data_IF_111990215393
#
_entry.id   IF_111990215393
#
_cell.length_a   1.000
_cell.length_b   1.000
_cell.length_c   1.000
_cell.angle_alpha   90.00
_cell.angle_beta   90.00
_cell.angle_gamma   90.00
#
_symmetry.space_group_name_H-M   'P 1'
#
loop_
_entity.id
_entity.type
_entity.pdbx_description
1 polymer ?
#
# COMPACT_ATOMS: atom_id res chain seq x y z
N UNK A 1 7.52 -2.36 -12.52
CA UNK A 1 5.52 -2.43 -12.55
C UNK A 1 5.45 -3.01 -11.09
N UNK A 2 4.32 -2.93 -10.33
CA UNK A 2 4.02 -3.24 -9.34
C UNK A 2 2.63 -3.73 -9.35
N UNK A 3 2.86 -5.43 -9.49
CA UNK A 3 1.32 -5.74 -9.95
C UNK A 3 0.59 -5.53 -8.74
N UNK A 4 1.32 -5.68 -7.48
CA UNK A 4 -0.24 -5.00 -6.49
C UNK A 4 -0.73 -3.67 -6.84
N UNK A 5 -0.34 -2.23 -7.70
CA UNK A 5 -1.14 -1.52 -7.99
C UNK A 5 -1.68 -1.63 -9.39
N UNK A 6 -1.65 -2.57 -10.20
CA UNK A 6 -2.36 -2.98 -11.33
C UNK A 6 -3.50 -3.76 -10.60
N UNK A 7 -3.52 -4.74 -9.70
CA UNK A 7 -4.56 -4.61 -9.23
C UNK A 7 -5.73 -4.23 -8.77
N UNK A 8 -5.13 -2.66 -7.96
CA UNK A 8 -5.87 -1.79 -7.84
C UNK A 8 -6.55 -1.28 -9.14
N UNK A 9 -6.49 -1.09 -10.47
CA UNK A 9 -6.88 -1.10 -11.32
C UNK A 9 -7.80 -1.54 -11.66
N UNK A 10 -7.63 -3.00 -11.68
CA UNK A 10 -8.12 -4.28 -12.08
C UNK A 10 -9.59 -3.99 -11.42
N UNK A 11 -9.64 -4.06 -10.38
CA UNK A 11 -10.76 -3.85 -9.25
C UNK A 11 -11.61 -2.49 -9.14
N UNK A 12 -10.83 -1.41 -9.90
CA UNK A 12 -11.70 0.02 -10.76
C UNK A 12 -12.53 -0.50 -11.23
N UNK A 13 -11.65 -1.34 -12.32
CA UNK A 13 -12.40 -1.70 -13.89
C UNK A 13 -13.45 -2.67 -13.90
N UNK A 14 -13.29 -3.83 -12.77
CA UNK A 14 -14.15 -4.80 -12.23
C UNK A 14 -15.56 -4.04 -11.66
N UNK A 15 -15.39 -3.10 -10.85
CA UNK A 15 -16.35 -2.46 -10.20
C UNK A 15 -17.10 -1.89 -10.87
N UNK A 16 -16.81 -0.82 -11.82
CA UNK A 16 -17.09 -0.15 -12.66
C UNK A 16 -18.33 -1.11 -13.70
N UNK A 17 -17.57 -2.09 -14.14
CA UNK A 17 -18.30 -3.29 -14.77
C UNK A 17 -19.26 -3.54 -14.07
N UNK A 18 -19.02 -4.09 -12.70
CA UNK A 18 -20.10 -4.56 -12.13
C UNK A 18 -21.71 -3.48 -11.99
N UNK A 19 -20.72 -2.28 -11.24
CA UNK A 19 -22.15 -1.10 -11.47
C UNK A 19 -23.38 -1.05 -13.05
N UNK A 20 -22.53 -1.29 -14.00
CA UNK A 20 -23.22 -0.52 -15.14
C UNK A 20 -23.74 -1.77 -15.59
N UNK A 21 -23.71 -2.68 -14.97
CA UNK A 21 -24.46 -4.07 -15.50
C UNK A 21 -25.73 -4.02 -14.11
N UNK A 22 -25.69 -3.88 -12.86
CA UNK A 22 -26.69 -3.29 -12.28
C UNK A 22 -27.95 -2.52 -12.19
N UNK A 23 -29.04 -2.87 -12.55
CA UNK A 23 -30.39 -2.47 -13.09
C UNK A 23 -30.76 -1.55 -11.75
N UNK A 24 -30.51 -1.92 -10.43
CA UNK A 24 -30.57 -1.06 -9.41
C UNK A 24 -30.06 0.05 -8.83
N UNK A 25 -28.52 0.24 -9.83
CA UNK A 25 -28.14 1.51 -9.50
C UNK A 25 -27.74 2.12 -10.54
N UNK A 26 -27.68 3.45 -10.85
CA UNK A 26 -27.76 4.38 -11.91
C UNK A 26 -28.74 3.76 -13.54
N UNK A 27 -29.57 3.63 -13.18
CA UNK A 27 -30.54 3.03 -14.32
C UNK A 27 -30.30 4.04 -15.64
N UNK A 28 -30.15 3.47 -16.74
CA UNK A 28 -29.99 3.90 -17.89
C UNK A 28 -28.58 5.45 -17.83
N UNK A 29 -27.72 5.19 -16.86
CA UNK A 29 -26.20 6.03 -17.20
C UNK A 29 -25.17 5.00 -16.76
N UNK A 30 -23.96 5.17 -17.86
CA UNK A 30 -23.03 4.15 -17.90
C UNK A 30 -21.99 5.26 -17.06
N UNK A 31 -21.14 4.35 -16.03
CA UNK A 31 -20.11 4.97 -15.58
C UNK A 31 -18.65 4.78 -16.55
N UNK A 32 -17.99 6.10 -16.72
CA UNK A 32 -16.91 5.67 -17.77
C UNK A 32 -15.70 5.98 -16.45
N UNK A 33 -14.44 5.83 -17.26
CA UNK A 33 -13.19 6.07 -16.31
C UNK A 33 -12.06 6.51 -17.17
N UNK A 34 -11.27 7.65 -16.55
CA UNK A 34 -9.97 7.73 -17.20
C UNK A 34 -8.89 7.60 -16.34
N UNK A 35 -7.59 7.19 -16.69
CA UNK A 35 -6.93 5.95 -15.57
C UNK A 35 -5.38 6.99 -16.14
N UNK A 36 -4.94 7.71 -15.05
CA UNK A 36 -3.04 7.83 -15.09
C UNK A 36 -2.22 7.16 -14.64
N UNK A 37 -1.12 6.83 -14.51
CA UNK A 37 -0.46 6.31 -13.43
C UNK A 37 0.81 7.30 -13.15
N UNK A 38 0.71 7.31 -11.33
CA UNK A 38 1.24 8.44 -10.94
C UNK A 38 2.77 7.75 -10.91
N UNK A 39 3.51 6.84 -10.93
CA UNK A 39 4.31 6.14 -11.01
C UNK A 39 5.09 5.90 -9.71
N UNK A 40 3.77 6.25 -9.13
CA UNK A 40 4.27 6.70 -7.43
C UNK A 40 5.43 8.41 -6.92
N UNK A 41 4.78 9.24 -8.27
CA UNK A 41 5.91 10.49 -8.23
C UNK A 41 4.70 11.27 -8.05
N UNK A 42 4.94 12.40 -6.87
CA UNK A 42 3.92 13.55 -6.72
C UNK A 42 3.78 14.80 -8.25
N UNK A 43 4.97 14.49 -8.51
CA UNK A 43 4.89 15.59 -9.73
C UNK A 43 4.41 15.11 -10.85
N UNK A 44 4.29 13.62 -11.02
CA UNK A 44 3.27 12.88 -12.22
C UNK A 44 1.86 12.88 -11.99
N UNK A 45 1.56 12.74 -10.58
CA UNK A 45 0.29 12.82 -9.69
C UNK A 45 -0.59 14.22 -10.06
N UNK A 46 0.35 14.99 -9.87
CA UNK A 46 -0.25 16.49 -10.27
C UNK A 46 -0.41 16.63 -11.61
N UNK A 47 0.64 16.58 -12.37
CA UNK A 47 0.22 17.03 -13.69
C UNK A 47 -1.08 15.75 -14.56
N UNK A 48 -1.20 14.66 -13.85
CA UNK A 48 -1.96 13.80 -14.37
C UNK A 48 -3.55 14.15 -13.62
N UNK A 49 -3.53 15.08 -12.53
CA UNK A 49 -4.46 15.24 -11.81
C UNK A 49 -5.13 16.73 -12.64
N UNK A 50 -3.72 17.42 -12.62
CA UNK A 50 -4.65 18.59 -13.62
C UNK A 50 -5.20 18.39 -15.33
N UNK A 51 -4.43 17.14 -15.79
CA UNK A 51 -5.07 16.65 -17.14
C UNK A 51 -6.62 16.09 -16.92
N UNK A 52 -7.03 15.56 -15.73
CA UNK A 52 -8.82 15.05 -15.73
C UNK A 52 -8.80 16.18 -15.14
N UNK A 53 -9.00 17.33 -14.70
CA UNK A 53 -9.59 18.08 -14.26
C UNK A 53 -10.43 19.57 -15.35
N UNK A 54 -8.63 19.51 -16.12
CA UNK A 54 -9.05 20.16 -17.31
C UNK A 54 -10.02 19.69 -18.25
N UNK A 55 -10.16 18.43 -18.34
CA UNK A 55 -10.94 17.66 -19.30
C UNK A 55 -9.57 17.69 -20.54
N UNK A 56 -8.90 18.15 -20.80
CA UNK A 56 -7.80 18.28 -22.26
C UNK A 56 -6.57 17.97 -21.49
N UNK A 57 -5.96 17.28 -22.42
CA UNK A 57 -4.21 16.82 -21.86
C UNK A 57 -3.52 18.10 -21.98
N UNK A 58 -3.86 19.03 -22.02
CA UNK A 58 -3.27 20.20 -21.62
C UNK A 58 -2.95 20.90 -20.36
N UNK A 59 -1.89 21.52 -19.30
CA UNK A 59 -2.33 22.45 -18.26
C UNK A 59 -2.81 23.42 -18.75
N UNK A 60 -3.90 23.63 -18.19
CA UNK A 60 -4.87 24.78 -17.74
C UNK A 60 -4.46 25.48 -16.39
N UNK A 61 -3.69 26.89 -16.78
CA UNK A 61 -3.18 28.05 -15.69
C UNK A 61 -4.98 28.26 -15.18
N UNK A 62 -5.11 28.62 -13.83
CA UNK A 62 -6.05 28.64 -13.05
C UNK A 62 -7.67 28.25 -12.69
N UNK A 63 -7.10 26.55 -13.09
CA UNK A 63 -8.75 25.95 -12.55
C UNK A 63 -8.92 25.92 -11.39
N UNK A 64 -10.11 25.77 -11.00
CA UNK A 64 -10.49 26.19 -9.98
C UNK A 64 -11.01 24.57 -9.60
N UNK A 65 -10.03 24.30 -8.11
CA UNK A 65 -10.39 22.49 -7.97
C UNK A 65 -11.15 22.60 -6.82
N UNK A 66 -12.17 23.21 -6.41
CA UNK A 66 -13.05 23.51 -5.38
C UNK A 66 -13.83 22.47 -5.27
N UNK A 67 -14.73 22.35 -6.11
CA UNK A 67 -16.22 21.24 -6.20
C UNK A 67 -16.07 19.95 -6.33
N UNK A 68 -14.45 20.07 -7.00
CA UNK A 68 -14.41 18.19 -6.77
C UNK A 68 -13.91 17.30 -5.95
N UNK A 69 -15.20 16.25 -6.12
CA UNK A 69 -15.18 15.16 -4.84
C UNK A 69 -13.60 14.91 -5.16
N UNK A 70 -13.12 14.25 -4.17
CA UNK A 70 -11.59 13.19 -4.08
C UNK A 70 -11.92 12.10 -2.85
N UNK A 71 -11.58 10.70 -3.62
CA UNK A 71 -12.05 10.15 -3.10
C UNK A 71 -10.67 9.18 -2.93
N UNK A 72 -9.64 9.13 -1.90
CA UNK A 72 -8.81 8.44 -1.41
C UNK A 72 -8.72 6.91 -0.94
N UNK A 73 -8.21 5.52 -1.41
CA UNK A 73 -8.52 4.79 -1.41
C UNK A 73 -7.68 4.05 -0.64
N UNK A 74 -6.30 4.69 -0.15
CA UNK A 74 -5.03 4.22 -0.12
C UNK A 74 -3.87 5.28 1.05
N UNK A 75 -4.41 6.72 0.95
CA UNK A 75 -4.30 7.73 1.82
C UNK A 75 -4.41 7.70 3.25
N UNK A 76 -3.43 7.72 3.95
CA UNK A 76 -3.83 7.55 5.65
C UNK A 76 -3.32 8.58 6.39
N UNK A 77 -2.63 9.67 6.17
CA UNK A 77 -2.55 11.01 6.32
C UNK A 77 -3.20 11.68 6.99
N UNK A 78 -3.31 11.69 8.45
CA UNK A 78 -4.77 12.68 9.23
C UNK A 78 -4.40 13.99 8.87
N UNK A 79 -3.38 14.68 8.16
CA UNK A 79 -3.53 15.59 7.71
C UNK A 79 -4.82 16.01 6.42
N UNK A 80 -5.25 14.80 5.69
CA UNK A 80 -6.11 15.04 4.73
C UNK A 80 -7.66 15.16 5.79
N UNK A 81 -8.16 15.15 6.83
CA UNK A 81 -8.91 15.63 7.78
C UNK A 81 -9.22 16.98 8.02
N UNK A 82 -8.13 17.40 7.80
CA UNK A 82 -7.96 19.42 7.85
C UNK A 82 -8.94 19.75 6.93
N UNK A 83 -10.71 20.08 7.39
CA UNK A 83 -11.31 20.51 6.32
C UNK A 83 -11.47 21.91 5.84
N UNK A 84 -10.68 22.53 6.59
CA UNK A 84 -10.16 24.20 6.23
C UNK A 84 -9.61 23.94 4.55
N UNK A 85 -8.30 22.79 4.64
CA UNK A 85 -7.09 22.94 3.78
C UNK A 85 -7.91 21.78 2.65
N UNK A 86 -8.68 21.08 2.87
CA UNK A 86 -9.17 19.93 2.14
C UNK A 86 -10.77 19.55 2.38
N UNK A 87 -11.66 20.43 2.14
CA UNK A 87 -12.61 20.41 2.23
C UNK A 87 -13.37 19.29 1.22
N UNK A 88 -13.03 18.88 0.36
CA UNK A 88 -13.65 17.95 -0.73
C UNK A 88 -12.97 16.30 -0.55
N UNK A 89 -12.01 16.62 -0.19
CA UNK A 89 -11.31 15.28 0.28
C UNK A 89 -12.04 13.88 1.21
N UNK A 90 -11.91 12.79 0.63
CA UNK A 90 -12.62 11.99 1.62
C UNK A 90 -11.68 10.53 1.22
N UNK A 91 -11.64 9.81 2.71
CA UNK A 91 -10.69 8.63 2.52
C UNK A 91 -11.41 7.07 2.89
N UNK A 92 -11.28 5.99 2.64
CA UNK A 92 -11.67 4.57 2.54
C UNK A 92 -11.19 3.85 3.54
N UNK A 93 -10.00 4.29 4.03
CA UNK A 93 -8.97 3.75 5.33
C UNK A 93 -9.01 4.28 6.32
N UNK A 94 -8.62 4.09 7.42
CA UNK A 94 -8.65 4.78 8.39
C UNK A 94 -7.57 5.59 8.72
N UNK A 95 -7.05 7.06 9.43
CA UNK A 95 -6.03 7.36 9.08
C UNK A 95 -5.07 6.37 10.29
N UNK A 96 -3.65 7.13 10.18
CA UNK A 96 -2.57 6.80 10.79
C UNK A 96 -2.65 6.92 12.43
N UNK A 97 -3.47 7.31 12.79
CA UNK A 97 -3.18 7.80 14.62
C UNK A 97 -3.77 6.32 15.08
N UNK A 98 -5.18 6.00 14.48
CA UNK A 98 -5.54 4.67 14.61
C UNK A 98 -4.59 3.53 14.91
N UNK A 99 -4.15 3.46 13.38
CA UNK A 99 -2.63 2.40 14.02
C UNK A 99 -1.71 2.57 15.06
N UNK A 100 -1.68 4.07 15.73
CA UNK A 100 -0.41 3.95 16.26
C UNK A 100 -1.08 4.33 17.98
N UNK A 101 -2.49 4.55 18.20
CA UNK A 101 -3.48 3.84 19.01
C UNK A 101 -3.60 2.87 19.11
N UNK A 102 -3.50 1.83 18.03
CA UNK A 102 -4.18 0.04 18.39
C UNK A 102 -2.38 0.05 18.98
N UNK A 103 -1.70 0.07 18.14
CA UNK A 103 -0.28 -0.43 18.47
C UNK A 103 0.16 -0.06 20.12
N UNK A 104 -0.69 0.96 20.69
CA UNK A 104 -0.23 1.52 22.11
C UNK A 104 -0.89 0.80 23.30
N UNK A 105 -2.29 0.33 22.23
CA UNK A 105 -3.23 -0.31 23.51
C UNK A 105 -2.70 -1.69 23.20
N UNK A 106 -1.73 -2.17 22.55
CA UNK A 106 -1.54 -3.45 22.57
C UNK A 106 -0.48 -3.83 23.29
N UNK A 107 0.86 -2.46 23.44
CA UNK A 107 1.71 -2.31 24.58
C UNK A 107 1.21 -2.31 25.90
N UNK A 108 -0.31 -1.49 26.29
CA UNK A 108 -0.83 -1.91 27.44
C UNK A 108 -1.50 -3.27 28.11
N UNK A 109 -1.79 -3.54 27.13
CA UNK A 109 -2.89 -4.79 27.07
C UNK A 109 -1.35 -5.88 27.48
N UNK A 110 -0.16 -6.07 27.61
CA UNK A 110 0.48 -7.19 27.33
C UNK A 110 1.66 -6.59 28.68
N UNK A 111 1.44 -5.03 28.91
CA UNK A 111 2.21 -4.20 30.44
C UNK A 111 3.49 -4.29 29.86
N UNK A 112 4.29 -3.92 28.94
CA UNK A 112 4.82 -4.25 27.97
C UNK A 112 5.75 -2.46 28.55
N UNK A 113 6.52 -2.32 29.37
CA UNK A 113 7.20 -1.21 29.83
C UNK A 113 8.47 -0.92 29.44
N UNK A 114 9.11 -1.57 28.69
CA UNK A 114 11.02 -1.61 27.89
C UNK A 114 10.71 -1.68 26.48
N UNK A 115 10.24 -0.82 25.82
CA UNK A 115 9.85 -1.01 24.50
C UNK A 115 11.44 -0.45 23.24
N UNK A 116 11.86 -1.31 22.55
CA UNK A 116 12.71 -0.27 20.88
C UNK A 116 11.36 0.33 20.13
N UNK A 117 12.20 1.26 19.94
CA UNK A 117 11.41 2.19 18.60
C UNK A 117 12.28 2.46 17.37
N UNK A 118 11.54 2.07 16.19
CA UNK A 118 11.91 2.43 15.05
C UNK A 118 11.16 2.52 14.10
N UNK A 119 11.56 4.01 13.30
CA UNK A 119 10.82 5.00 12.56
C UNK A 119 11.09 5.12 11.28
N UNK A 120 11.26 5.42 10.45
CA UNK A 120 11.30 6.02 9.37
C UNK A 120 11.67 7.79 9.57
N UNK A 121 12.94 8.00 9.12
CA UNK A 121 13.14 9.77 8.77
C UNK A 121 12.13 10.74 7.90
N UNK A 122 10.84 10.78 8.53
CA UNK A 122 9.85 11.27 7.56
C UNK A 122 8.73 11.51 8.48
N UNK A 123 7.96 12.25 8.11
CA UNK A 123 6.67 13.29 8.68
C UNK A 123 5.53 12.29 9.33
N UNK A 124 5.65 10.83 8.94
CA UNK A 124 4.69 9.91 9.48
C UNK A 124 5.67 9.40 10.51
N UNK A 125 6.88 8.88 10.30
CA UNK A 125 7.66 8.26 11.24
C UNK A 125 7.67 9.09 12.41
N UNK A 126 8.20 10.49 11.98
CA UNK A 126 8.60 11.41 13.31
C UNK A 126 6.95 11.89 14.48
N UNK A 127 6.15 12.18 14.03
CA UNK A 127 4.67 11.69 14.49
C UNK A 127 4.45 10.44 15.47
N UNK A 128 4.31 9.74 14.29
CA UNK A 128 4.54 8.19 15.41
C UNK A 128 5.55 8.03 16.45
N UNK A 129 6.80 8.52 16.47
CA UNK A 129 7.93 8.53 17.53
C UNK A 129 7.41 9.53 18.51
N UNK A 130 6.66 10.38 18.43
CA UNK A 130 6.62 11.83 19.44
C UNK A 130 5.26 11.23 20.01
N UNK A 131 4.42 10.79 19.27
CA UNK A 131 3.38 10.49 19.87
C UNK A 131 2.94 8.83 21.11
N UNK A 132 4.10 8.07 20.30
CA UNK A 132 4.30 6.73 20.96
C UNK A 132 5.51 6.77 21.97
N UNK A 133 5.86 7.83 22.40
CA UNK A 133 6.72 7.82 23.51
C UNK A 133 5.76 8.95 24.55
N UNK A 134 5.61 9.67 24.02
CA UNK A 134 4.00 10.31 24.89
C UNK A 134 3.03 9.63 25.76
N UNK A 135 2.62 8.35 24.95
CA UNK A 135 1.94 7.65 25.24
C UNK A 135 2.58 6.56 26.03
N UNK A 136 3.76 6.11 26.37
CA UNK A 136 4.18 5.05 26.94
C UNK A 136 5.11 5.79 28.09
N UNK A 137 5.28 7.04 27.71
CA UNK A 137 5.83 7.61 28.95
C UNK A 137 4.80 8.25 30.52
N UNK A 138 2.81 8.17 29.87
CA UNK A 138 2.11 8.85 30.83
C UNK A 138 2.10 7.58 31.38
N UNK A 139 1.58 6.31 30.52
CA UNK A 139 1.83 4.69 31.29
C UNK A 139 2.79 4.13 32.25
N UNK A 140 3.68 4.86 32.27
CA UNK A 140 5.53 4.92 33.00
C UNK A 140 6.24 3.81 32.66
N UNK A 141 6.00 3.77 30.97
CA UNK A 141 6.89 2.87 30.27
C UNK A 141 7.90 3.79 29.63
N UNK A 142 8.84 3.24 28.77
CA UNK A 142 10.44 3.89 28.65
C UNK A 142 10.40 3.21 27.13
N UNK A 143 11.16 4.18 26.68
CA UNK A 143 12.07 3.65 25.20
C UNK A 143 13.26 3.01 25.74
N UNK A 144 13.71 1.97 25.32
CA UNK A 144 15.16 1.14 25.62
C UNK A 144 15.97 1.57 24.53
N UNK A 145 15.85 1.96 23.41
CA UNK A 145 16.31 2.69 22.05
C UNK A 145 15.44 3.39 21.26
N UNK A 146 15.50 4.41 20.02
CA UNK A 146 15.12 5.28 19.18
C UNK A 146 15.88 5.17 18.32
N UNK A 147 15.46 4.54 17.24
CA UNK A 147 16.53 4.59 15.45
C UNK A 147 15.33 5.26 15.09
N UNK A 148 16.12 5.79 14.15
CA UNK A 148 15.60 6.77 13.11
C UNK A 148 16.01 6.53 11.85
N UNK A 149 15.49 5.82 10.94
CA UNK A 149 15.90 5.33 9.68
C UNK A 149 16.02 6.49 8.67
N UNK A 150 17.47 6.64 8.35
CA UNK A 150 17.57 7.97 7.15
C UNK A 150 17.11 7.03 5.53
N UNK A 151 16.40 8.10 4.63
CA UNK A 151 16.25 7.59 3.59
C UNK A 151 17.57 7.35 2.86
N UNK A 152 18.62 6.55 2.68
CA UNK A 152 18.94 6.11 2.10
C UNK A 152 19.17 5.52 0.75
N UNK A 153 19.61 5.80 -0.25
CA UNK A 153 19.70 5.01 -1.55
C UNK A 153 20.66 3.50 -1.48
N UNK A 154 21.48 4.04 -0.38
CA UNK A 154 22.13 2.46 -0.42
C UNK A 154 22.88 2.56 1.30
N UNK A 155 22.28 1.85 2.30
CA UNK A 155 22.43 2.54 3.80
C UNK A 155 24.17 1.48 3.64
N UNK A 156 25.64 2.61 4.01
CA UNK A 156 26.39 2.19 4.34
C UNK A 156 26.84 1.13 5.60
N UNK A 157 27.61 0.37 5.18
CA UNK A 157 28.13 -0.93 6.16
C UNK A 157 28.13 -0.28 7.79
N UNK A 158 29.11 0.93 8.08
CA UNK A 158 28.86 1.18 8.89
C UNK A 158 27.53 1.56 9.70
N UNK A 159 26.90 2.11 8.60
CA UNK A 159 25.17 2.71 9.57
C UNK A 159 24.44 1.40 10.18
N UNK A 160 24.74 0.50 9.32
CA UNK A 160 23.84 -1.19 9.36
C UNK A 160 24.21 -1.33 10.49
N UNK A 161 25.77 -1.51 10.49
CA UNK A 161 26.04 -2.51 11.77
C UNK A 161 25.64 -1.22 13.37
N UNK A 162 25.48 -0.19 13.20
CA UNK A 162 25.29 0.85 14.16
C UNK A 162 23.94 0.08 14.60
N UNK A 163 23.15 0.12 13.60
CA UNK A 163 21.48 -0.18 13.98
C UNK A 163 21.56 -1.58 14.85
N UNK A 164 22.25 -2.54 14.21
CA UNK A 164 22.52 -3.97 14.90
C UNK A 164 22.87 -4.08 16.05
N UNK A 165 23.81 -3.49 16.03
CA UNK A 165 24.74 -3.47 17.18
C UNK A 165 23.60 -2.34 18.62
N UNK A 166 22.86 -1.80 18.10
CA UNK A 166 22.04 -1.15 19.10
C UNK A 166 20.77 -1.72 19.38
N UNK A 167 20.28 -2.78 18.40
CA UNK A 167 19.24 -3.48 19.19
C UNK A 167 19.58 -5.42 19.73
N UNK A 168 21.00 -5.47 19.74
CA UNK A 168 22.12 -6.22 20.20
C UNK A 168 22.03 -5.89 21.54
N UNK A 169 22.95 -4.91 21.59
CA UNK A 169 23.23 -4.60 23.20
C UNK A 169 21.66 -4.63 23.68
N UNK A 170 20.71 -4.14 23.61
CA UNK A 170 19.21 -3.83 24.07
C UNK A 170 18.83 -4.89 24.77
N UNK A 171 18.39 -5.37 26.41
CA UNK A 171 17.67 -5.87 27.01
C UNK A 171 15.97 -5.68 26.49
N UNK A 172 15.83 -5.02 25.25
CA UNK A 172 14.15 -4.72 25.26
C UNK A 172 13.82 -5.97 24.20
N UNK A 173 12.62 -7.12 24.67
CA UNK A 173 12.14 -8.19 23.90
C UNK A 173 11.21 -7.52 22.75
N UNK A 174 10.85 -6.23 23.17
CA UNK A 174 9.29 -6.02 22.36
C UNK A 174 10.19 -4.57 21.07
N UNK A 175 10.49 -4.51 20.12
CA UNK A 175 10.40 -3.42 19.14
C UNK A 175 9.56 -3.54 18.31
N UNK A 176 8.77 -2.18 18.49
CA UNK A 176 7.89 -1.16 17.55
C UNK A 176 8.32 -1.05 16.49
N UNK A 177 8.30 -0.68 15.18
CA UNK A 177 8.78 -1.23 13.68
C UNK A 177 7.53 -0.35 13.39
N UNK A 178 7.83 0.88 13.08
CA UNK A 178 7.03 1.94 12.28
C UNK A 178 7.16 2.71 10.93
N UNK A 179 7.22 2.51 10.00
CA UNK A 179 7.39 2.56 8.60
C UNK A 179 6.50 3.35 7.75
N UNK A 180 6.98 4.33 6.59
CA UNK A 180 6.03 4.82 5.76
C UNK A 180 6.42 3.87 4.67
N UNK A 181 5.65 4.19 3.53
CA UNK A 181 5.41 3.65 2.44
C UNK A 181 6.59 3.50 1.30
N UNK A 182 7.42 4.45 1.27
CA UNK A 182 8.44 5.24 0.66
C UNK A 182 9.70 4.31 0.34
N UNK A 183 9.98 3.10 1.77
CA UNK A 183 11.63 3.32 1.79
C UNK A 183 11.33 1.71 2.34
N UNK A 184 11.02 1.02 1.53
CA UNK A 184 11.11 -0.54 2.20
C UNK A 184 12.12 -1.22 1.51
N UNK A 185 12.64 -0.94 0.46
CA UNK A 185 13.72 -1.65 -0.51
C UNK A 185 15.36 -2.11 0.08
N UNK A 186 15.33 -1.44 1.32
CA UNK A 186 16.82 -1.20 1.63
C UNK A 186 16.71 -1.73 3.16
N UNK A 187 15.44 -2.62 3.52
CA UNK A 187 15.18 -2.69 4.86
C UNK A 187 15.95 -4.15 5.29
N UNK A 188 15.75 -5.12 3.75
CA UNK A 188 16.71 -6.43 3.89
C UNK A 188 17.67 -6.47 4.50
N UNK A 189 18.76 -5.32 3.94
CA UNK A 189 19.95 -5.34 4.37
C UNK A 189 20.45 -5.33 6.04
N UNK A 190 19.66 -4.42 6.28
CA UNK A 190 19.23 -3.91 7.64
C UNK A 190 18.87 -5.23 8.71
N UNK A 191 18.34 -6.35 8.43
CA UNK A 191 17.57 -7.13 9.49
C UNK A 191 18.39 -8.35 8.90
N UNK A 192 19.83 -8.81 8.83
CA UNK A 192 20.34 -9.41 8.75
C UNK A 192 19.89 -10.74 10.01
N UNK A 193 19.34 -12.11 9.69
CA UNK A 193 18.77 -13.08 11.07
C UNK A 193 19.62 -13.73 11.81
N UNK A 194 21.40 -13.60 11.68
CA UNK A 194 22.25 -14.18 11.79
C UNK A 194 22.77 -13.21 13.27
N UNK A 195 22.18 -11.94 12.90
CA UNK A 195 23.32 -10.88 13.94
C UNK A 195 21.88 -10.06 14.61
N UNK A 196 20.85 -10.43 14.77
CA UNK A 196 19.73 -9.80 15.19
C UNK A 196 19.20 -10.91 15.91
N UNK A 197 19.24 -10.40 17.88
CA UNK A 197 18.54 -11.04 18.27
C UNK A 197 17.14 -11.76 18.50
N UNK A 198 16.30 -12.55 18.83
CA UNK A 198 14.61 -13.15 18.49
C UNK A 198 14.40 -11.27 18.90
N UNK A 199 13.56 -10.92 18.93
CA UNK A 199 12.41 -10.13 19.44
C UNK A 199 10.81 -10.31 19.13
N UNK A 200 10.46 -9.71 19.66
CA UNK A 200 8.95 -9.33 19.48
C UNK A 200 8.41 -8.26 19.13
N UNK A 201 8.36 -8.30 17.17
CA UNK A 201 7.95 -6.95 16.78
C UNK A 201 6.37 -6.94 16.58
N UNK A 202 6.03 -5.23 17.13
CA UNK A 202 5.62 -4.93 16.49
C UNK A 202 5.14 -3.92 15.66
N UNK A 203 4.30 -4.15 14.18
CA UNK A 203 4.65 -3.41 13.16
C UNK A 203 3.37 -2.73 12.31
N UNK A 204 3.72 -1.18 11.77
CA UNK A 204 2.74 -0.64 11.37
C UNK A 204 2.38 -1.76 9.87
N UNK A 205 1.39 -1.14 9.75
CA UNK A 205 0.67 -1.99 8.13
C UNK A 205 1.44 -1.62 6.82
N UNK A 206 2.35 -0.77 6.68
CA UNK A 206 3.18 -0.61 5.71
C UNK A 206 4.37 -1.77 5.94
N UNK A 207 4.63 -2.43 6.61
CA UNK A 207 5.85 -3.76 6.95
C UNK A 207 4.62 -4.62 6.30
N UNK A 208 3.62 -4.75 6.22
CA UNK A 208 3.03 -6.11 5.24
C UNK A 208 3.83 -6.04 3.96
N UNK A 209 3.68 -4.86 3.16
CA UNK A 209 4.48 -4.55 2.02
C UNK A 209 6.01 -4.99 1.59
N UNK A 210 6.47 -5.37 3.06
CA UNK A 210 7.58 -6.08 3.02
C UNK A 210 7.90 -7.61 2.88
N UNK A 211 6.94 -7.89 3.51
CA UNK A 211 6.39 -9.24 3.58
C UNK A 211 6.03 -10.42 2.55
N UNK A 212 5.45 -8.93 1.31
CA UNK A 212 4.79 -9.12 0.46
C UNK A 212 6.29 -9.31 -0.89
N UNK A 213 7.37 -8.60 -0.63
CA UNK A 213 8.58 -9.07 -0.97
C UNK A 213 9.54 -10.17 -1.03
N UNK A 214 8.85 -11.39 -0.49
CA UNK A 214 9.25 -12.07 0.75
C UNK A 214 10.88 -12.31 0.66
N UNK A 215 11.72 -10.90 1.22
CA UNK A 215 13.43 -11.21 1.03
C UNK A 215 13.10 -11.81 2.42
N UNK A 216 13.65 -13.27 1.97
CA UNK A 216 14.02 -14.11 2.94
C UNK A 216 14.88 -14.17 4.34
N UNK A 217 15.75 -13.70 4.16
CA UNK A 217 16.58 -13.01 5.21
C UNK A 217 15.39 -11.87 6.48
N UNK A 218 15.24 -11.21 5.68
CA UNK A 218 14.10 -10.07 7.14
C UNK A 218 12.67 -11.32 7.04
N UNK A 219 12.18 -12.31 6.74
CA UNK A 219 11.20 -13.44 6.93
C UNK A 219 11.84 -14.41 8.08
N UNK A 220 12.85 -14.66 7.80
CA UNK A 220 13.46 -14.80 9.49
C UNK A 220 13.49 -13.95 10.58
N UNK A 221 14.08 -12.80 10.60
CA UNK A 221 14.10 -11.68 11.54
C UNK A 221 12.58 -11.41 11.73
N UNK A 222 11.40 -11.24 11.18
CA UNK A 222 10.15 -10.69 11.60
C UNK A 222 9.52 -11.92 11.24
N UNK A 223 9.81 -13.15 11.65
CA UNK A 223 8.73 -14.48 12.25
C UNK A 223 7.93 -14.00 13.37
N UNK A 224 7.17 -14.26 14.02
CA UNK A 224 6.19 -14.13 14.57
C UNK A 224 5.93 -12.29 14.76
N UNK A 225 5.85 -11.61 13.64
CA UNK A 225 5.63 -10.30 14.10
C UNK A 225 4.51 -9.74 14.08
N UNK A 226 3.31 -8.80 14.60
CA UNK A 226 2.13 -8.55 15.02
C UNK A 226 2.14 -7.45 14.29
N UNK A 227 1.06 -7.33 13.38
CA UNK A 227 1.07 -6.38 12.48
C UNK A 227 -0.04 -6.00 12.48
N UNK A 228 -0.45 -4.70 12.36
CA UNK A 228 -1.56 -3.64 12.47
C UNK A 228 -2.27 -4.22 11.35
N UNK A 229 -3.28 -4.07 10.94
CA UNK A 229 -3.68 -4.36 9.33
C UNK A 229 -5.38 -4.23 8.86
N UNK A 230 -4.98 -3.45 7.72
CA UNK A 230 -6.23 -3.21 7.44
C UNK A 230 -7.22 -4.39 7.15
N UNK A 231 -8.44 -4.31 7.63
CA UNK A 231 -9.45 -5.07 7.44
C UNK A 231 -9.75 -5.45 5.40
N UNK A 232 -9.46 -7.11 5.50
CA UNK A 232 -9.67 -7.54 4.15
C UNK A 232 -11.17 -7.72 3.92
N UNK A 233 -11.89 -6.98 3.26
CA UNK A 233 -13.09 -6.94 2.82
C UNK A 233 -13.03 -8.06 1.71
N UNK A 234 -14.14 -8.63 1.14
CA UNK A 234 -14.45 -9.26 0.18
C UNK A 234 -15.02 -8.25 -1.06
N UNK A 235 -14.33 -8.96 -2.25
CA UNK A 235 -14.80 -8.71 -3.83
C UNK A 235 -15.42 -9.87 -4.72
N UNK A 236 -16.63 -9.89 -4.06
CA UNK A 236 -17.53 -11.21 -5.04
C UNK A 236 -17.41 -10.85 -7.01
N UNK A 237 -17.11 -11.73 -7.20
CA UNK A 237 -17.05 -12.08 -8.72
C UNK A 237 -15.40 -11.24 -9.43
N UNK A 238 -14.89 -11.24 -8.54
CA UNK A 238 -13.29 -10.50 -8.57
C UNK A 238 -12.05 -11.28 -9.32
N UNK A 239 -12.54 -12.49 -8.45
CA UNK A 239 -11.69 -13.94 -8.88
C UNK A 239 -11.73 -14.43 -10.17
N UNK A 240 -13.13 -14.50 -10.54
CA UNK A 240 -13.56 -15.26 -11.78
C UNK A 240 -13.05 -13.91 -13.17
N UNK A 241 -13.43 -12.88 -12.96
CA UNK A 241 -12.54 -11.87 -13.57
C UNK A 241 -11.82 -11.79 -13.94
N UNK A 242 -11.02 -11.63 -12.79
CA UNK A 242 -9.15 -12.33 -12.87
C UNK A 242 -9.00 -13.21 -13.74
N UNK A 243 -9.30 -14.32 -13.36
CA UNK A 243 -9.49 -15.71 -14.53
C UNK A 243 -9.69 -15.78 -16.25
N UNK A 244 -10.68 -14.68 -16.12
CA UNK A 244 -11.79 -14.58 -17.43
C UNK A 244 -10.74 -13.24 -18.57
N UNK A 245 -9.95 -12.83 -18.11
CA UNK A 245 -9.02 -11.99 -18.22
C UNK A 245 -7.92 -12.20 -19.35
N UNK A 246 -8.52 -11.65 -20.79
CA UNK A 246 -7.49 -12.15 -21.66
C UNK A 246 -6.47 -11.34 -22.98
N UNK A 247 -5.38 -10.85 -22.88
CA UNK A 247 -4.33 -9.83 -23.73
C UNK A 247 -5.09 -9.55 -24.83
N UNK A 248 -6.19 -10.52 -25.60
CA UNK A 248 -6.68 -10.26 -26.94
C UNK A 248 -7.74 -10.02 -27.13
N UNK A 249 -8.66 -9.93 -26.37
CA UNK A 249 -9.72 -9.63 -25.83
C UNK A 249 -9.99 -8.21 -25.10
N UNK A 250 -8.62 -7.92 -23.94
CA UNK A 250 -8.74 -6.59 -23.40
C UNK A 250 -7.59 -6.02 -24.02
N UNK A 251 -8.23 -5.70 -25.08
CA UNK A 251 -7.02 -4.45 -26.19
C UNK A 251 -6.60 -3.47 -25.34
N UNK A 252 -7.93 -2.49 -24.86
CA UNK A 252 -7.44 -1.10 -24.50
C UNK A 252 -6.88 -1.18 -23.33
N UNK A 253 -5.77 -2.13 -22.93
CA UNK A 253 -5.35 -1.90 -21.90
C UNK A 253 -3.39 -2.24 -22.12
N UNK A 254 -2.87 -1.34 -22.57
CA UNK A 254 -1.70 -1.46 -22.53
C UNK A 254 -0.58 -2.23 -21.65
N UNK A 255 -1.09 -2.27 -20.14
CA UNK A 255 -0.35 -3.14 -19.09
C UNK A 255 -0.57 -4.65 -19.17
N UNK A 256 -1.65 -5.03 -19.55
CA UNK A 256 -2.23 -6.59 -19.10
C UNK A 256 -1.50 -7.51 -20.00
N UNK A 257 -1.04 -7.19 -21.26
CA UNK A 257 0.13 -8.17 -21.54
C UNK A 257 1.75 -8.22 -20.75
N UNK A 258 1.89 -6.88 -20.45
CA UNK A 258 3.26 -6.94 -19.57
C UNK A 258 2.87 -7.91 -18.06
N UNK A 259 1.64 -7.46 -17.43
CA UNK A 259 1.64 -8.30 -16.43
C UNK A 259 1.34 -10.11 -17.00
N UNK A 260 0.89 -10.02 -17.97
CA UNK A 260 0.55 -11.67 -18.15
C UNK A 260 1.79 -12.20 -18.64
N UNK A 261 2.97 -11.82 -18.85
CA UNK A 261 4.16 -11.66 -18.86
C UNK A 261 4.64 -11.89 -17.90
N UNK A 262 4.99 -10.92 -16.96
CA UNK A 262 5.04 -11.17 -15.29
C UNK A 262 4.98 -12.70 -14.54
N UNK A 263 3.49 -12.48 -14.55
CA UNK A 263 2.76 -13.89 -13.93
C UNK A 263 3.22 -15.02 -14.63
N UNK A 264 2.96 -15.19 -15.68
CA UNK A 264 3.38 -16.80 -16.71
C UNK A 264 4.90 -16.88 -17.66
N UNK A 265 5.61 -16.12 -17.00
CA UNK A 265 7.21 -15.97 -17.22
C UNK A 265 7.18 -16.50 -18.64
N UNK A 266 6.43 -15.49 -19.61
CA UNK A 266 6.68 -15.25 -21.30
C UNK A 266 6.45 -14.35 -21.56
N UNK A 267 6.77 -13.91 -22.99
CA UNK A 267 6.61 -12.46 -23.71
C UNK A 267 5.66 -12.77 -25.13
N UNK A 268 4.84 -11.43 -25.34
CA UNK A 268 4.66 -11.13 -26.37
C UNK A 268 5.60 -10.61 -27.46
N UNK A 269 6.62 -10.16 -27.06
CA UNK A 269 7.54 -9.24 -27.60
C UNK A 269 8.05 -10.70 -28.88
N UNK A 270 8.14 -9.43 -29.97
CA UNK A 270 8.79 -10.63 -31.18
C UNK A 270 10.16 -10.77 -31.07
N UNK A 271 10.45 -9.87 -29.93
CA UNK A 271 12.42 -9.82 -30.26
C UNK A 271 13.18 -10.67 -29.35
N UNK A 272 12.40 -10.65 -28.47
CA UNK A 272 12.69 -11.27 -27.40
C UNK A 272 12.78 -12.89 -27.52
N UNK A 273 13.89 -13.67 -27.69
CA UNK A 273 13.66 -15.16 -27.89
C UNK A 273 14.22 -15.65 -25.78
N UNK A 274 14.69 -14.68 -25.26
CA UNK A 274 14.99 -15.49 -24.19
C UNK A 274 13.95 -15.79 -23.30
N UNK A 275 12.34 -15.80 -23.40
CA UNK A 275 11.18 -16.11 -22.59
C UNK A 275 10.14 -17.12 -23.78
N UNK A 276 9.80 -18.01 -23.60
CA UNK A 276 8.42 -18.69 -24.08
C UNK A 276 7.52 -17.61 -24.78
N UNK A 277 7.24 -17.77 -25.91
CA UNK A 277 5.95 -16.90 -27.05
C UNK A 277 4.52 -16.91 -25.69
N UNK A 278 4.14 -15.85 -25.22
CA UNK A 278 2.62 -15.79 -24.92
C UNK A 278 1.62 -16.44 -26.11
N UNK A 279 0.70 -16.89 -25.85
CA UNK A 279 -0.44 -17.18 -26.47
C UNK A 279 -1.38 -17.00 -26.21
N UNK A 280 -1.72 -16.10 -24.58
CA UNK A 280 -2.82 -15.67 -24.14
C UNK A 280 -4.00 -17.07 -23.81
N UNK A 281 -3.44 -18.04 -23.98
CA UNK A 281 -4.42 -19.39 -23.32
C UNK A 281 -3.55 -19.62 -21.95
N UNK A 282 -2.72 -19.33 -22.16
CA UNK A 282 -1.79 -19.99 -20.90
C UNK A 282 -2.81 -19.79 -19.41
N UNK A 283 -3.07 -21.07 -18.48
CA UNK A 283 -3.62 -20.97 -17.45
C UNK A 283 -2.62 -20.15 -16.13
N UNK A 284 -3.39 -19.42 -15.26
CA UNK A 284 -2.69 -19.13 -14.38
C UNK A 284 -2.39 -20.22 -12.77
N UNK A 285 -0.98 -20.06 -12.73
CA UNK A 285 -0.89 -20.99 -11.65
C UNK A 285 -1.13 -20.46 -10.41
N UNK A 286 -2.00 -21.01 -9.15
CA UNK A 286 -2.47 -20.23 -7.90
C UNK A 286 -1.50 -20.00 -7.12
N UNK A 287 -0.08 -20.92 -6.90
CA UNK A 287 1.16 -20.85 -6.55
C UNK A 287 1.70 -19.00 -6.50
N UNK A 288 1.73 -19.09 -8.08
CA UNK A 288 2.24 -17.60 -8.64
C UNK A 288 1.31 -16.63 -7.71
N UNK A 289 -0.17 -16.82 -8.46
CA UNK A 289 -0.73 -16.26 -8.09
C UNK A 289 -0.67 -15.79 -6.12
N UNK A 290 -0.49 -16.87 -5.23
CA UNK A 290 -0.22 -16.33 -3.98
C UNK A 290 0.51 -15.64 -3.80
N UNK A 291 2.18 -16.23 -4.49
CA UNK A 291 3.21 -14.95 -4.22
C UNK A 291 3.03 -14.16 -4.42
N UNK A 292 2.10 -13.58 -5.34
CA UNK A 292 2.09 -11.93 -6.18
C UNK A 292 0.48 -11.44 -4.87
N UNK A 293 0.34 -12.54 -3.73
CA UNK A 293 -0.75 -11.71 -2.91
C UNK A 293 -2.35 -11.52 -3.81
N UNK A 294 -2.20 -12.13 -4.79
CA UNK A 294 -3.40 -11.51 -5.90
C UNK A 294 -4.98 -11.41 -5.38
N UNK A 295 -4.84 -12.29 -4.44
CA UNK A 295 -6.66 -12.06 -3.87
C UNK A 295 -6.22 -11.49 -2.60
N UNK A 296 -5.38 -10.83 -1.92
CA UNK A 296 -5.31 -9.86 -0.95
C UNK A 296 -6.02 -8.44 -1.25
N UNK A 297 -7.12 -8.52 -0.58
CA UNK A 297 -7.75 -7.43 -0.96
C UNK A 297 -7.96 -6.06 0.00
N UNK A 298 -7.25 -5.77 1.16
CA UNK A 298 -7.17 -4.97 2.48
C UNK A 298 -6.91 -3.52 1.40
N UNK A 299 -6.18 -3.32 0.44
CA UNK A 299 -6.29 -1.84 0.09
C UNK A 299 -7.35 -2.06 -1.14
N UNK A 300 -7.35 -3.29 -1.83
CA UNK A 300 -7.86 -3.05 -3.19
C UNK A 300 -9.65 -2.76 -3.03
N UNK A 301 -9.87 -3.72 -1.38
CA UNK A 301 -11.33 -3.26 -1.23
C UNK A 301 -11.76 -1.71 -0.96
N UNK A 302 -10.67 -1.16 -0.45
CA UNK A 302 -11.03 0.73 -0.32
C UNK A 302 -10.72 1.13 -1.80
N UNK A 303 -10.46 0.51 -2.80
CA UNK A 303 -10.65 0.63 -4.67
C UNK A 303 -12.28 0.40 -4.62
N UNK A 304 -12.78 -0.78 -4.31
CA UNK A 304 -14.12 -1.13 -4.35
C UNK A 304 -15.33 -0.53 -3.47
N UNK A 305 -15.17 0.10 -2.98
CA UNK A 305 -15.84 1.03 -1.81
C UNK A 305 -15.69 1.96 -2.16
N UNK A 306 -14.90 2.75 -2.99
CA UNK A 306 -14.81 4.13 -3.08
C UNK A 306 -15.63 4.35 -4.20
N UNK A 307 -15.53 3.28 -5.59
CA UNK A 307 -16.18 3.43 -6.55
C UNK A 307 -17.97 3.30 -6.79
N UNK A 308 -18.22 2.27 -5.43
CA UNK A 308 -19.67 2.49 -4.93
C UNK A 308 -19.93 3.60 -4.33
N UNK A 309 -19.25 4.26 -3.54
CA UNK A 309 -19.46 5.27 -2.83
C UNK A 309 -19.61 6.36 -3.53
N UNK A 310 -19.18 6.44 -4.68
CA UNK A 310 -19.33 7.76 -5.65
C UNK A 310 -20.40 6.63 -6.50
N UNK A 311 -20.68 6.01 -7.09
CA UNK A 311 -21.82 5.24 -7.85
C UNK A 311 -23.52 5.75 -6.90
N UNK A 312 -23.13 5.28 -5.83
CA UNK A 312 -24.43 5.99 -4.83
C UNK A 312 -24.68 7.12 -5.03
N UNK A 313 -23.86 7.59 -4.34
CA UNK A 313 -23.40 9.08 -3.95
C UNK A 313 -24.04 10.11 -5.34
N UNK A 314 -23.78 9.56 -6.73
CA UNK A 314 -23.90 9.97 -7.94
C UNK A 314 -25.92 9.62 -8.46
N UNK A 315 -26.64 8.13 -7.74
CA UNK A 315 -27.62 7.33 -7.54
C UNK A 315 -28.57 8.87 -6.91
N UNK A 316 -27.89 9.34 -5.67
CA UNK A 316 -29.12 10.16 -4.87
C UNK A 316 -28.96 11.63 -5.06
N UNK A 317 -28.58 11.82 -6.24
CA UNK A 317 -28.72 13.22 -6.58
C UNK A 317 -30.12 13.38 -7.89
#
# INVERSE_FOLDING_TARGET
YSFRRYRHLLVLIYTIGEINKDPEILPNVTLGYRIYDSCGSGVISFASTLSILSGTEQIIPNYSCWNNRKISYGSADPIFNNRLEFPSFYQMIPNELNEIDAIMSLIRHFGWKWVGLIVMDDDTGHRASERLQNQMNKDGGCLAFLIILKYLSTPGRAYSREIKNTIYRSTAKVVIFFLSSHSIYHIADLFDPEKIPQKIWIASSSVSRIAELEYLEALVTFNGTLVISLHQGEIPGFKQFFYSLNPYTYQRHTLLPQIWGLLLNCTFSKRDISLKKCTGNETFDDTVLSFYETFNYRIAYGVYTAVYTMAHTLHEL
#
